data_IF_982773236565
#
_entry.id   IF_982773236565
#
_cell.length_a   1.000
_cell.length_b   1.000
_cell.length_c   1.000
_cell.angle_alpha   90.00
_cell.angle_beta   90.00
_cell.angle_gamma   90.00
#
_symmetry.space_group_name_H-M   'P 1'
#
loop_
_entity.id
_entity.type
_entity.pdbx_description
1 polymer ?
#
# COMPACT_ATOMS: atom_id res chain seq x y z
N UNK A 1 -7.88 0.19 -10.68
CA UNK A 1 -8.72 -1.00 -9.39
C UNK A 1 -9.31 -1.49 -10.84
N UNK A 2 -9.54 -2.72 -10.90
CA UNK A 2 -10.28 -3.29 -11.92
C UNK A 2 -11.41 -3.98 -11.04
N UNK A 3 -12.64 -3.64 -11.61
CA UNK A 3 -14.03 -4.46 -10.99
C UNK A 3 -13.99 -6.07 -11.86
N UNK A 4 -14.45 -7.22 -11.00
CA UNK A 4 -14.14 -8.19 -11.28
C UNK A 4 -15.52 -9.09 -10.40
N UNK A 5 -15.71 -9.88 -10.99
CA UNK A 5 -16.72 -10.75 -10.92
C UNK A 5 -16.46 -12.35 -9.52
N UNK A 6 -16.95 -12.58 -9.00
CA UNK A 6 -16.37 -12.73 -7.30
C UNK A 6 -16.48 -14.47 -7.22
N UNK A 7 -15.94 -15.05 -8.79
CA UNK A 7 -15.73 -16.44 -8.63
C UNK A 7 -14.22 -16.89 -9.27
N UNK A 8 -13.43 -16.52 -7.56
CA UNK A 8 -12.01 -17.00 -8.03
C UNK A 8 -11.52 -17.64 -6.55
N UNK A 9 -10.62 -19.12 -6.55
CA UNK A 9 -10.27 -19.23 -5.26
C UNK A 9 -9.37 -18.78 -4.99
N UNK A 10 -8.55 -18.71 -3.38
CA UNK A 10 -7.74 -17.94 -2.70
C UNK A 10 -7.33 -16.76 -2.79
N UNK A 11 -9.07 -15.77 -2.60
CA UNK A 11 -8.85 -14.19 -2.86
C UNK A 11 -8.57 -13.69 -1.22
N UNK A 12 -8.53 -12.65 -1.71
CA UNK A 12 -8.55 -11.87 0.10
C UNK A 12 -9.74 -10.76 0.00
N UNK A 13 -9.86 -10.42 0.69
CA UNK A 13 -10.62 -9.43 0.90
C UNK A 13 -10.26 -8.24 2.02
N UNK A 14 -9.64 -6.88 1.51
CA UNK A 14 -8.94 -6.21 2.63
C UNK A 14 -10.57 -4.87 2.62
N UNK A 15 -10.78 -4.97 4.42
CA UNK A 15 -11.52 -4.19 4.82
C UNK A 15 -10.76 -2.82 4.75
N UNK A 16 -11.59 -1.80 4.45
CA UNK A 16 -11.18 -0.25 4.51
C UNK A 16 -12.09 0.44 5.15
N UNK A 17 -11.48 1.97 5.32
CA UNK A 17 -12.36 2.58 6.61
C UNK A 17 -12.18 4.13 5.91
N UNK A 18 -13.12 4.77 5.27
CA UNK A 18 -12.83 6.17 5.29
C UNK A 18 -12.74 7.00 6.38
N UNK A 19 -11.74 7.75 6.55
CA UNK A 19 -10.78 8.32 7.56
C UNK A 19 -10.83 9.25 7.01
N UNK A 20 -12.44 10.58 8.01
CA UNK A 20 -12.04 12.15 7.44
C UNK A 20 -11.53 13.12 9.16
N UNK A 21 -10.31 13.79 8.69
CA UNK A 21 -9.89 14.88 10.10
C UNK A 21 -10.78 15.88 9.34
N UNK A 22 -11.33 16.94 10.59
CA UNK A 22 -11.84 17.81 10.31
C UNK A 22 -10.95 19.21 11.51
N UNK A 23 -9.77 18.58 11.65
CA UNK A 23 -9.19 19.63 12.56
C UNK A 23 -8.25 20.63 11.94
N UNK A 24 -7.87 20.12 10.60
CA UNK A 24 -7.15 20.89 9.85
C UNK A 24 -7.52 22.01 8.83
N UNK A 25 -7.67 23.29 8.92
CA UNK A 25 -8.77 24.28 8.17
C UNK A 25 -7.48 24.39 6.73
N UNK A 26 -6.75 23.72 6.00
CA UNK A 26 -6.46 23.29 4.86
C UNK A 26 -6.47 22.69 4.31
N UNK A 27 -6.93 21.27 4.28
CA UNK A 27 -7.14 20.35 3.12
C UNK A 27 -8.00 19.27 4.36
N UNK A 28 -9.18 19.22 4.39
CA UNK A 28 -9.60 18.07 4.94
C UNK A 28 -9.96 16.72 4.18
N UNK A 29 -9.07 16.13 3.33
CA UNK A 29 -9.06 15.27 2.33
C UNK A 29 -9.28 13.75 3.00
N UNK A 30 -10.67 13.32 2.63
CA UNK A 30 -10.70 11.74 3.05
C UNK A 30 -9.42 11.12 2.94
N UNK A 31 -9.35 10.05 3.89
CA UNK A 31 -8.43 9.35 3.47
C UNK A 31 -8.39 7.93 3.56
N UNK A 32 -8.47 6.86 2.94
CA UNK A 32 -8.79 5.26 3.18
C UNK A 32 -8.03 4.68 3.84
N UNK A 33 -8.38 4.18 4.94
CA UNK A 33 -7.31 2.92 5.08
C UNK A 33 -7.52 1.64 5.13
N UNK A 34 -6.79 0.82 4.76
CA UNK A 34 -6.65 -0.69 4.35
C UNK A 34 -6.29 -1.65 5.18
N UNK A 35 -7.11 -2.63 5.97
CA UNK A 35 -6.81 -3.47 6.92
C UNK A 35 -6.20 -4.67 6.82
N UNK A 36 -5.11 -4.85 5.84
CA UNK A 36 -4.43 -6.21 6.05
C UNK A 36 -4.03 -7.28 6.96
N UNK A 37 -4.45 -6.42 7.83
CA UNK A 37 -4.10 -7.28 9.51
C UNK A 37 -5.70 -8.05 9.44
N UNK A 38 -6.59 -7.69 9.21
CA UNK A 38 -8.15 -8.72 9.43
C UNK A 38 -7.70 -9.90 9.29
N UNK A 39 -7.76 -11.06 10.13
CA UNK A 39 -8.32 -12.14 10.13
C UNK A 39 -9.28 -12.66 9.21
N UNK A 40 -9.30 -13.95 8.18
CA UNK A 40 -10.35 -14.09 7.43
C UNK A 40 -10.99 -15.31 8.24
N UNK A 41 -12.09 -16.24 7.34
CA UNK A 41 -12.76 -17.59 8.31
C UNK A 41 -11.70 -18.27 8.61
N UNK A 42 -10.65 -18.52 8.06
CA UNK A 42 -9.50 -19.51 8.32
C UNK A 42 -8.34 -19.01 9.47
N UNK A 43 -8.65 -17.48 9.80
CA UNK A 43 -8.01 -17.53 11.22
C UNK A 43 -6.63 -16.54 10.75
N UNK A 44 -6.31 -16.78 9.20
CA UNK A 44 -5.12 -16.23 8.59
C UNK A 44 -5.51 -14.14 8.26
N UNK A 45 -4.58 -13.75 8.25
CA UNK A 45 -4.41 -12.21 7.72
C UNK A 45 -3.80 -12.19 6.51
N UNK A 46 -4.11 -11.40 5.61
CA UNK A 46 -3.00 -10.96 4.68
C UNK A 46 -1.88 -10.76 5.18
N UNK A 47 -1.51 -9.75 5.73
CA UNK A 47 -0.19 -9.71 6.92
C UNK A 47 0.38 -10.60 7.59
N UNK A 48 0.16 -11.93 7.90
CA UNK A 48 0.74 -12.70 8.80
C UNK A 48 1.36 -13.37 7.50
N UNK A 49 0.37 -13.97 6.32
CA UNK A 49 1.05 -14.46 5.41
C UNK A 49 2.01 -14.06 4.38
N UNK A 50 1.92 -12.95 4.21
CA UNK A 50 2.86 -12.25 3.52
C UNK A 50 4.54 -12.14 4.22
N UNK A 51 5.61 -12.35 3.32
CA UNK A 51 6.77 -12.22 3.14
C UNK A 51 7.55 -10.46 3.35
N UNK A 52 7.95 -10.46 4.84
CA UNK A 52 8.12 -8.92 4.62
C UNK A 52 9.31 -8.49 3.98
N UNK A 53 10.24 -9.07 3.66
CA UNK A 53 11.24 -8.81 2.57
C UNK A 53 12.70 -8.29 3.17
N UNK A 54 12.64 -7.69 4.38
CA UNK A 54 12.89 -7.48 5.55
C UNK A 54 13.69 -5.66 5.53
N UNK A 55 14.31 -5.20 6.11
CA UNK A 55 14.81 -4.04 5.75
C UNK A 55 15.80 -3.57 4.62
N UNK A 56 14.55 -3.52 3.63
CA UNK A 56 16.26 -2.24 2.30
C UNK A 56 16.82 -1.30 2.42
N UNK A 57 16.47 -0.58 3.40
CA UNK A 57 16.74 1.04 3.78
C UNK A 57 18.46 0.71 4.31
N UNK A 58 19.32 1.53 4.31
CA UNK A 58 20.42 1.80 4.58
C UNK A 58 20.16 2.35 5.93
N UNK A 59 20.59 1.87 7.08
CA UNK A 59 20.94 2.17 8.77
C UNK A 59 21.07 4.12 8.55
N UNK A 60 19.93 4.73 9.08
CA UNK A 60 19.60 6.23 9.49
C UNK A 60 21.01 6.46 9.67
N UNK A 61 22.05 6.72 10.85
CA UNK A 61 23.20 7.09 11.05
C UNK A 61 24.04 7.34 9.98
N UNK A 62 23.86 5.78 8.67
CA UNK A 62 25.25 6.17 7.62
C UNK A 62 23.99 7.25 6.83
N UNK A 63 23.07 7.03 6.92
CA UNK A 63 22.14 8.12 5.57
C UNK A 63 22.89 9.70 6.53
N UNK A 64 22.67 9.89 7.86
CA UNK A 64 22.73 11.20 8.30
C UNK A 64 24.27 12.10 7.88
N UNK A 65 25.52 10.51 8.22
CA UNK A 65 26.40 11.31 7.72
C UNK A 65 27.14 11.20 6.45
N UNK A 66 26.32 11.23 5.29
CA UNK A 66 26.19 11.22 4.07
C UNK A 66 26.00 12.11 3.79
N UNK A 67 25.06 12.60 4.18
CA UNK A 67 23.94 13.93 3.60
C UNK A 67 24.59 15.09 4.11
N UNK A 68 25.59 14.96 5.54
CA UNK A 68 26.56 16.09 5.79
C UNK A 68 27.77 16.34 5.05
N UNK A 69 28.19 15.27 4.29
CA UNK A 69 29.83 15.07 3.51
C UNK A 69 29.89 15.96 2.31
N UNK A 70 28.38 16.90 1.56
CA UNK A 70 28.49 17.71 0.69
C UNK A 70 27.72 18.93 1.25
N UNK A 71 28.50 20.15 0.68
CA UNK A 71 27.58 21.38 1.26
C UNK A 71 26.12 22.28 1.12
N UNK A 72 26.41 21.21 -0.03
CA UNK A 72 24.48 21.29 -0.88
C UNK A 72 24.12 20.03 -0.74
N UNK A 73 22.67 19.60 -0.31
CA UNK A 73 21.72 18.67 -0.69
C UNK A 73 20.39 18.56 -1.03
N UNK A 74 20.09 17.59 -2.08
CA UNK A 74 18.20 17.98 -2.25
C UNK A 74 17.70 16.97 -1.60
N UNK A 75 16.22 17.16 -1.36
CA UNK A 75 15.20 16.51 -0.71
C UNK A 75 14.23 16.39 -1.64
N UNK A 76 13.80 15.62 -1.94
CA UNK A 76 12.37 15.37 -2.29
C UNK A 76 11.11 14.15 -1.67
N UNK A 77 10.05 14.69 -1.93
CA UNK A 77 8.96 13.82 -1.33
C UNK A 77 8.09 13.23 -2.82
N UNK A 78 8.37 11.77 -2.61
CA UNK A 78 7.58 11.12 -3.88
C UNK A 78 6.22 10.52 -3.10
N UNK A 79 5.48 11.92 -3.60
CA UNK A 79 4.01 11.39 -3.35
C UNK A 79 3.18 10.69 -3.66
N UNK A 80 2.47 9.48 -3.18
CA UNK A 80 1.86 8.25 -3.68
C UNK A 80 2.62 7.01 -4.38
N UNK A 81 4.00 7.20 -3.85
CA UNK A 81 5.11 6.49 -3.81
C UNK A 81 4.59 4.66 -4.13
N UNK A 82 3.91 4.06 -3.48
CA UNK A 82 3.20 2.43 -3.35
C UNK A 82 2.08 2.62 -4.46
N UNK A 83 1.35 3.63 -5.06
CA UNK A 83 0.86 3.32 -6.21
C UNK A 83 1.55 3.94 -7.52
N UNK A 84 2.85 3.55 -7.90
CA UNK A 84 3.63 3.72 -8.24
C UNK A 84 4.03 2.25 -8.66
N UNK A 85 4.06 1.41 -8.04
CA UNK A 85 4.02 0.00 -8.32
C UNK A 85 3.36 -1.14 -8.51
N UNK A 86 3.20 -1.72 -9.60
CA UNK A 86 2.41 -2.52 -10.00
C UNK A 86 2.26 -3.68 -9.40
N UNK A 87 0.58 -4.13 -9.02
CA UNK A 87 1.33 -5.75 -8.75
C UNK A 87 0.93 -6.93 -9.62
N UNK A 88 1.93 -7.75 -9.71
CA UNK A 88 1.85 -9.02 -10.49
C UNK A 88 0.05 -9.36 -10.86
N UNK A 89 -0.64 -9.04 -11.80
CA UNK A 89 -1.47 -9.76 -12.10
C UNK A 89 -2.24 -10.81 -11.20
N UNK A 90 -1.35 -12.07 -11.11
CA UNK A 90 -1.82 -13.29 -10.49
C UNK A 90 -1.76 -13.15 -8.79
N UNK A 91 -1.24 -11.93 -8.62
CA UNK A 91 -1.65 -11.61 -6.88
C UNK A 91 -2.77 -10.40 -6.65
N UNK A 92 -3.48 -9.81 -7.43
CA UNK A 92 -4.18 -8.80 -7.49
C UNK A 92 -5.10 -9.45 -6.72
N UNK A 93 -5.97 -10.67 -6.75
CA UNK A 93 -6.93 -11.14 -6.17
C UNK A 93 -6.38 -11.34 -4.92
N UNK A 94 -5.38 -10.55 -4.51
CA UNK A 94 -5.29 -11.05 -2.69
C UNK A 94 -5.42 -9.60 -1.87
N UNK A 95 -5.69 -8.43 -3.29
CA UNK A 95 -6.06 -7.10 -2.65
C UNK A 95 -7.29 -7.05 -3.06
N UNK A 96 -8.34 -7.61 -2.64
CA UNK A 96 -9.70 -7.33 -3.34
C UNK A 96 -10.24 -6.19 -2.31
N UNK A 97 -11.14 -5.68 -2.31
CA UNK A 97 -12.07 -4.55 -1.19
C UNK A 97 -13.20 -4.96 -2.47
N UNK A 98 -14.52 -4.54 -1.26
CA UNK A 98 -15.83 -4.37 -1.71
C UNK A 98 -16.03 -2.96 -1.80
N UNK A 99 -16.73 -2.20 -2.47
CA UNK A 99 -17.25 -0.34 -2.54
C UNK A 99 -18.83 -0.61 -3.72
N UNK A 100 -19.23 0.33 -3.31
CA UNK A 100 -20.54 0.77 -3.80
C UNK A 100 -20.76 2.10 -3.60
N UNK A 101 -21.27 3.20 -4.32
CA UNK A 101 -21.39 4.80 -4.36
C UNK A 101 -22.73 4.88 -3.54
N UNK A 102 -23.59 4.11 -3.46
CA UNK A 102 -24.87 4.18 -3.03
C UNK A 102 -25.38 3.48 -2.28
N UNK A 103 -25.91 3.40 -1.33
CA UNK A 103 -26.65 2.50 -0.33
C UNK A 103 -27.45 1.60 -0.76
N UNK A 104 -28.16 2.19 -2.40
CA UNK A 104 -29.09 1.28 -3.33
C UNK A 104 -28.49 0.37 -4.35
N UNK A 105 -27.01 0.62 -4.56
CA UNK A 105 -26.83 0.27 -5.71
C UNK A 105 -25.90 -0.99 -5.13
N UNK A 106 -25.92 -2.35 -6.10
CA UNK A 106 -24.71 -3.14 -5.19
C UNK A 106 -23.76 -3.36 -5.17
N UNK A 107 -23.10 -4.06 -4.10
CA UNK A 107 -21.88 -3.88 -4.00
C UNK A 107 -21.16 -4.47 -4.66
N UNK A 108 -19.96 -4.27 -5.35
CA UNK A 108 -18.83 -4.56 -6.38
C UNK A 108 -18.01 -4.69 -5.48
N UNK A 109 -17.18 -5.93 -6.13
CA UNK A 109 -15.47 -6.18 -5.97
C UNK A 109 -14.71 -5.75 -6.97
N UNK A 110 -13.94 -5.22 -6.62
CA UNK A 110 -12.95 -4.72 -7.01
C UNK A 110 -11.19 -5.20 -6.92
N UNK A 111 -10.53 -5.53 -7.78
CA UNK A 111 -9.00 -5.15 -7.74
C UNK A 111 -7.86 -4.39 -7.07
N UNK A 112 -7.59 -4.23 -6.23
CA UNK A 112 -6.01 -2.79 -6.02
C UNK A 112 -4.94 -3.64 -7.66
N UNK A 113 -4.92 -2.66 -8.41
CA UNK A 113 -3.57 -3.04 -9.35
C UNK A 113 -2.13 -2.45 -8.74
N UNK A 114 -1.91 -1.97 -7.68
CA UNK A 114 -0.72 -1.77 -7.20
C UNK A 114 -0.43 -1.69 -5.58
N UNK A 115 0.82 -1.57 -5.52
CA UNK A 115 0.88 -2.13 -3.89
C UNK A 115 0.30 -0.98 -3.03
N UNK A 116 -0.69 -1.81 -2.09
CA UNK A 116 -1.60 -1.56 -1.17
C UNK A 116 -0.46 -0.84 0.21
N UNK A 117 -0.93 0.20 0.58
CA UNK A 117 -0.40 0.13 2.19
C UNK A 117 -0.95 -0.22 2.73
N UNK A 118 -0.33 -0.34 4.20
CA UNK A 118 -0.71 -1.24 5.39
C UNK A 118 -1.11 -2.69 5.19
N UNK A 119 -0.12 -3.38 4.01
CA UNK A 119 0.60 -4.53 3.94
C UNK A 119 1.98 -4.62 4.03
N UNK A 120 2.01 -6.19 4.99
CA UNK A 120 3.52 -6.38 5.42
C UNK A 120 4.55 -5.87 4.63
N UNK A 121 4.42 -6.09 3.53
CA UNK A 121 5.43 -6.31 2.46
C UNK A 121 5.70 -4.79 1.51
N UNK A 122 4.67 -4.00 1.78
CA UNK A 122 4.77 -2.81 0.63
C UNK A 122 5.95 -2.05 1.22
N UNK A 123 6.68 -1.53 2.56
CA UNK A 123 7.48 -0.41 2.90
C UNK A 123 9.28 -1.56 2.35
N UNK A 124 9.47 -2.53 2.02
CA UNK A 124 10.53 -3.62 1.18
C UNK A 124 10.19 -3.19 -0.24
N UNK A 125 8.72 -3.18 -0.37
CA UNK A 125 8.71 -3.52 -2.17
C UNK A 125 9.00 -1.90 -2.50
N UNK A 126 8.28 -0.60 -1.88
CA UNK A 126 8.88 0.55 -2.12
C UNK A 126 10.44 0.90 -2.45
N UNK A 127 10.86 0.63 -1.26
CA UNK A 127 12.51 0.94 -0.53
C UNK A 127 13.23 0.57 -2.08
N UNK A 128 13.34 -1.09 -1.98
CA UNK A 128 13.92 -1.83 -2.95
C UNK A 128 13.48 -1.40 -4.97
N UNK A 129 12.27 -1.18 -4.86
CA UNK A 129 12.10 -0.34 -6.51
C UNK A 129 12.76 0.87 -6.21
N UNK A 130 12.71 1.92 -5.75
CA UNK A 130 13.44 3.20 -5.52
C UNK A 130 14.91 2.99 -5.92
N UNK A 131 15.45 1.99 -4.80
CA UNK A 131 17.09 1.53 -5.21
C UNK A 131 16.74 1.27 -6.67
N UNK A 132 15.98 0.51 -7.14
CA UNK A 132 16.37 -0.20 -8.60
C UNK A 132 16.56 1.17 -9.70
N UNK A 133 15.59 2.14 -9.45
CA UNK A 133 15.43 3.43 -10.49
C UNK A 133 16.60 4.20 -9.99
N UNK A 134 17.51 4.22 -8.82
CA UNK A 134 18.11 5.20 -8.72
C UNK A 134 19.72 4.54 -9.48
N UNK A 135 20.01 5.72 -9.93
CA UNK A 135 21.87 5.71 -10.38
C UNK A 135 22.34 5.55 -9.71
N UNK A 136 22.79 4.92 -9.74
CA UNK A 136 24.54 4.44 -9.00
C UNK A 136 25.23 5.66 -9.56
#
# INVERSE_FOLDING_TARGET
MQEVDEKECGMYFIPHLGVYRSDKKKTSKLRVVFNASSATTNGYSLNSLQYNGGVAQNDLFSIMVRFRKHIFAFIADVQKMYRMIWINPDQRKLQRILWRENMDEPIKTFELSTVTYGTTSAPFLATRYAKTISPR
#
